data_IF_222469636737
#
_entry.id   IF_222469636737
#
_cell.length_a   1.000
_cell.length_b   1.000
_cell.length_c   1.000
_cell.angle_alpha   90.00
_cell.angle_beta   90.00
_cell.angle_gamma   90.00
#
_symmetry.space_group_name_H-M   'P 1'
#
loop_
_entity.id
_entity.type
_entity.pdbx_description
1 polymer ?
#
# COMPACT_ATOMS: atom_id res chain seq x y z
N UNK A 1 26.52 23.16 -14.49
CA UNK A 1 25.88 22.28 -13.22
C UNK A 1 24.69 22.43 -13.18
N UNK A 2 23.81 21.67 -14.11
CA UNK A 2 22.27 21.89 -14.14
C UNK A 2 22.16 21.02 -12.84
N UNK A 3 21.03 21.08 -11.91
CA UNK A 3 20.33 20.20 -11.10
C UNK A 3 19.27 19.92 -11.81
N UNK A 4 19.20 18.38 -12.32
CA UNK A 4 18.11 18.03 -12.81
C UNK A 4 16.90 18.30 -11.07
N UNK A 5 15.81 18.91 -11.53
CA UNK A 5 14.62 18.58 -10.94
C UNK A 5 14.30 16.99 -10.74
N UNK A 6 14.20 16.91 -9.40
CA UNK A 6 14.11 15.19 -8.83
C UNK A 6 12.78 14.96 -9.56
N UNK A 7 12.52 14.22 -10.25
CA UNK A 7 11.40 13.70 -10.65
C UNK A 7 11.32 12.12 -10.13
N UNK A 8 10.05 12.25 -9.54
CA UNK A 8 8.98 10.93 -8.69
C UNK A 8 9.28 10.35 -10.24
N UNK A 9 9.45 9.29 -10.10
CA UNK A 9 9.54 7.73 -10.77
C UNK A 9 8.71 6.75 -10.47
N UNK A 10 7.41 6.21 -10.88
CA UNK A 10 6.77 4.97 -10.20
C UNK A 10 7.37 3.69 -11.55
N UNK A 11 7.79 2.50 -10.82
CA UNK A 11 8.25 1.04 -11.76
C UNK A 11 6.96 0.10 -11.02
N UNK A 12 6.41 -0.47 -12.23
CA UNK A 12 5.76 -1.35 -12.41
C UNK A 12 7.18 -2.75 -12.50
N UNK A 13 6.88 -4.08 -11.74
CA UNK A 13 7.44 -4.91 -12.03
C UNK A 13 6.21 -6.02 -12.13
N UNK A 14 6.16 -7.12 -13.19
CA UNK A 14 5.50 -7.98 -13.41
C UNK A 14 6.71 -9.00 -12.91
N UNK A 15 6.01 -9.99 -11.93
CA UNK A 15 6.68 -11.15 -10.89
C UNK A 15 7.83 -10.73 -9.80
N UNK A 16 7.94 -11.77 -9.52
CA UNK A 16 9.00 -11.68 -7.98
C UNK A 16 10.82 -11.56 -8.39
N UNK A 17 10.66 -10.06 -9.32
CA UNK A 17 11.93 -9.76 -9.47
C UNK A 17 12.77 -9.17 -8.50
N UNK A 18 12.05 -8.70 -7.09
CA UNK A 18 12.64 -8.33 -6.19
C UNK A 18 12.21 -9.39 -4.88
N UNK A 19 13.40 -9.86 -4.73
CA UNK A 19 13.03 -10.85 -3.08
C UNK A 19 14.07 -9.64 -1.84
N UNK A 20 13.43 -9.63 -0.60
CA UNK A 20 13.06 -9.03 0.37
C UNK A 20 13.27 -6.99 -0.24
N UNK A 21 11.99 -7.11 -0.66
CA UNK A 21 11.75 -5.80 -0.62
C UNK A 21 11.97 -4.12 0.65
N UNK A 22 11.96 -4.64 1.65
CA UNK A 22 12.50 -4.05 2.73
C UNK A 22 13.98 -3.88 2.71
N UNK A 23 14.25 -4.82 2.37
CA UNK A 23 15.82 -4.03 1.91
C UNK A 23 16.66 -3.92 0.69
N UNK A 24 15.36 -4.01 -0.43
CA UNK A 24 16.01 -3.06 -1.37
C UNK A 24 14.69 -1.59 -1.22
N UNK A 25 13.93 -1.79 -0.19
CA UNK A 25 13.77 0.05 -0.60
C UNK A 25 14.56 0.99 0.14
N UNK A 26 14.96 0.50 1.22
CA UNK A 26 16.28 1.50 1.97
C UNK A 26 17.35 1.36 1.49
N UNK A 27 18.00 0.07 0.77
CA UNK A 27 18.95 0.48 -0.60
C UNK A 27 18.69 1.53 -1.40
N UNK A 28 17.08 1.91 -1.67
CA UNK A 28 16.90 2.74 -2.26
C UNK A 28 16.77 3.88 -1.96
N UNK A 29 16.30 4.36 -0.68
CA UNK A 29 16.64 5.41 -0.08
C UNK A 29 17.64 6.04 -0.13
N UNK A 30 18.43 4.73 0.54
CA UNK A 30 20.48 5.18 1.13
C UNK A 30 21.19 5.63 -0.44
N UNK A 31 20.76 5.33 -0.93
CA UNK A 31 21.39 5.64 -2.51
C UNK A 31 20.60 7.00 -3.17
N UNK A 32 19.68 7.08 -3.35
CA UNK A 32 19.25 8.16 -3.73
C UNK A 32 19.14 10.08 -3.21
N UNK A 33 18.78 9.24 -1.26
CA UNK A 33 18.70 10.02 -0.30
C UNK A 33 17.05 10.75 -0.51
N UNK A 34 15.98 9.78 -1.24
CA UNK A 34 14.61 10.62 -1.39
C UNK A 34 13.31 9.40 -0.49
N UNK A 35 12.99 9.80 -0.58
CA UNK A 35 12.10 8.81 -0.16
C UNK A 35 11.24 7.63 -1.12
N UNK A 36 11.01 6.58 -1.03
CA UNK A 36 10.54 5.57 -1.67
C UNK A 36 9.57 4.78 -1.18
N UNK A 37 8.32 4.64 -1.67
CA UNK A 37 7.31 3.33 -1.27
C UNK A 37 7.30 2.24 -2.31
N UNK A 38 6.66 1.06 -1.63
CA UNK A 38 6.53 -0.40 -2.81
C UNK A 38 5.10 -0.84 -2.64
N UNK A 39 4.60 -1.00 -3.37
CA UNK A 39 3.35 -1.92 -3.37
C UNK A 39 3.09 -3.43 -3.73
N UNK A 40 3.04 -3.75 -2.44
CA UNK A 40 3.17 -5.36 -3.24
C UNK A 40 1.91 -6.22 -3.46
N UNK A 41 1.38 -6.26 -4.93
CA UNK A 41 0.10 -6.66 -5.14
C UNK A 41 0.03 -8.10 -5.08
N UNK A 42 -1.01 -8.47 -4.36
CA UNK A 42 -1.47 -10.42 -4.64
C UNK A 42 -3.16 -10.14 -5.00
N UNK A 43 -2.60 -11.21 -6.15
CA UNK A 43 -4.09 -11.18 -6.67
C UNK A 43 -4.84 -10.51 -7.44
N UNK A 44 -4.48 -8.85 -7.95
CA UNK A 44 -4.75 -7.79 -8.33
C UNK A 44 -5.79 -7.31 -7.26
N UNK A 45 -6.34 -7.86 -6.24
CA UNK A 45 -7.55 -6.81 -5.25
C UNK A 45 -6.91 -7.16 -3.95
N UNK A 46 -5.35 -6.98 -3.28
CA UNK A 46 -5.11 -6.85 -2.17
C UNK A 46 -3.25 -6.17 -2.72
N UNK A 47 -3.26 -4.98 -2.03
CA UNK A 47 -1.89 -4.72 -1.98
C UNK A 47 -1.41 -4.51 -0.25
N UNK A 48 -0.30 -4.56 -0.38
CA UNK A 48 0.74 -4.25 1.19
C UNK A 48 1.59 -3.24 0.63
N UNK A 49 1.57 -1.97 1.09
CA UNK A 49 2.26 -1.24 0.66
C UNK A 49 3.35 -1.02 2.09
N UNK A 50 4.58 -0.44 1.93
CA UNK A 50 5.57 0.09 2.52
C UNK A 50 6.24 0.29 2.19
N UNK A 51 6.62 2.06 3.23
CA UNK A 51 7.45 3.14 2.45
C UNK A 51 8.49 3.42 3.83
N UNK A 52 9.28 3.79 2.92
CA UNK A 52 10.89 4.51 4.26
C UNK A 52 10.89 6.10 2.90
N UNK A 53 11.36 7.00 4.27
CA UNK A 53 12.12 7.78 3.65
C UNK A 53 13.58 7.88 4.63
N UNK A 54 14.40 9.19 4.58
CA UNK A 54 15.53 9.39 5.01
C UNK A 54 16.02 9.87 6.35
N UNK A 55 14.54 10.04 6.53
CA UNK A 55 14.20 10.43 8.12
C UNK A 55 13.14 10.37 8.90
N UNK A 56 12.48 9.30 7.83
CA UNK A 56 11.06 9.20 8.46
C UNK A 56 11.09 7.79 8.96
N UNK A 57 10.04 7.15 10.02
CA UNK A 57 9.90 5.53 10.29
C UNK A 57 9.19 4.91 8.86
N UNK A 58 9.71 3.89 9.09
CA UNK A 58 8.91 2.77 8.11
C UNK A 58 7.21 3.05 8.39
N UNK A 59 6.37 2.94 7.43
CA UNK A 59 5.33 2.96 7.60
C UNK A 59 4.91 2.06 6.38
N UNK A 60 3.52 1.44 6.69
CA UNK A 60 2.78 0.74 5.88
C UNK A 60 1.51 0.46 5.94
N UNK A 61 0.54 -0.30 4.88
CA UNK A 61 -0.74 -0.23 4.94
C UNK A 61 -1.30 -1.30 3.95
N UNK A 62 -2.67 -2.22 4.07
CA UNK A 62 -3.06 -2.78 3.40
C UNK A 62 -4.02 -1.66 2.56
N UNK A 63 -4.20 -2.27 1.35
CA UNK A 63 -5.35 -2.00 0.66
C UNK A 63 -6.20 -3.09 0.28
N UNK A 64 -7.01 -2.46 -0.13
CA UNK A 64 -8.40 -3.74 -0.56
C UNK A 64 -8.82 -4.85 0.70
N UNK A 65 -9.28 -3.89 1.57
CA UNK A 65 -9.55 -4.18 3.33
C UNK A 65 -10.49 -5.31 3.17
N UNK A 66 -11.22 -5.40 2.18
CA UNK A 66 -12.50 -6.16 2.64
C UNK A 66 -12.11 -7.59 1.85
N UNK A 67 -11.53 -7.51 0.91
CA UNK A 67 -10.86 -8.81 0.29
C UNK A 67 -9.59 -9.54 1.11
N UNK A 68 -9.05 -8.52 1.64
CA UNK A 68 -7.93 -9.07 1.91
C UNK A 68 -8.38 -9.71 3.50
N UNK A 69 -9.33 -9.17 4.36
CA UNK A 69 -10.21 -9.76 5.41
C UNK A 69 -10.76 -11.29 5.22
N UNK A 70 -11.22 -11.31 3.97
CA UNK A 70 -11.47 -12.85 3.62
C UNK A 70 -10.92 -13.85 3.10
N UNK A 71 -9.72 -13.32 2.99
CA UNK A 71 -8.51 -14.63 2.55
C UNK A 71 -7.53 -14.47 3.77
N UNK A 72 -7.33 -13.35 4.46
CA UNK A 72 -6.79 -13.22 5.57
C UNK A 72 -7.82 -14.06 6.55
N UNK A 73 -8.93 -14.41 6.87
CA UNK A 73 -9.69 -14.73 8.28
C UNK A 73 -9.62 -15.99 9.01
N UNK A 74 -9.20 -16.03 10.03
CA UNK A 74 -8.60 -17.02 11.21
C UNK A 74 -9.36 -18.12 10.86
N UNK A 75 -9.02 -19.12 10.01
CA UNK A 75 -9.37 -20.27 9.75
C UNK A 75 -9.78 -21.52 11.56
N UNK A 76 -10.50 -21.99 11.68
CA UNK A 76 -10.25 -23.25 13.22
C UNK A 76 -9.41 -23.99 13.02
N UNK A 77 -8.35 -24.66 13.90
CA UNK A 77 -7.88 -26.06 13.49
C UNK A 77 -9.06 -27.24 12.78
N UNK A 78 -10.08 -26.88 13.52
CA UNK A 78 -10.80 -28.24 12.92
C UNK A 78 -11.74 -28.44 11.83
N UNK A 79 -11.67 -27.10 10.92
CA UNK A 79 -11.98 -27.28 9.66
C UNK A 79 -11.19 -28.06 8.79
N UNK A 80 -12.15 -29.05 8.50
CA UNK A 80 -11.82 -30.52 7.33
C UNK A 80 -11.45 -29.79 5.97
N UNK A 81 -12.88 -28.35 5.45
CA UNK A 81 -12.37 -27.94 4.36
C UNK A 81 -12.75 -26.58 4.38
N UNK A 82 -11.91 -26.11 3.67
CA UNK A 82 -11.99 -24.48 3.75
C UNK A 82 -13.43 -23.84 3.07
N UNK A 83 -13.43 -24.50 1.89
CA UNK A 83 -14.54 -23.97 0.70
C UNK A 83 -15.67 -24.06 1.26
N UNK A 84 -16.30 -25.37 2.26
CA UNK A 84 -17.28 -25.54 2.55
C UNK A 84 -17.65 -24.62 4.22
N UNK A 85 -16.56 -23.98 4.77
CA UNK A 85 -16.94 -22.88 6.00
C UNK A 85 -16.77 -22.13 5.44
N UNK A 86 -16.70 -21.08 4.35
CA UNK A 86 -16.84 -20.40 3.73
C UNK A 86 -18.04 -19.54 3.16
N UNK A 87 -18.98 -20.76 3.00
CA UNK A 87 -20.52 -20.32 3.55
C UNK A 87 -20.99 -20.62 5.00
N UNK A 88 -20.29 -20.33 5.70
CA UNK A 88 -20.62 -20.66 7.08
C UNK A 88 -20.81 -19.13 7.73
N UNK A 89 -21.47 -18.33 8.94
CA UNK A 89 -21.83 -17.60 9.65
C UNK A 89 -20.58 -17.31 10.57
N UNK A 90 -19.83 -18.47 10.25
CA UNK A 90 -18.61 -18.45 11.53
C UNK A 90 -17.80 -18.09 10.41
N UNK A 91 -17.38 -17.97 9.39
CA UNK A 91 -16.36 -17.28 8.18
C UNK A 91 -17.44 -15.93 7.99
N UNK A 92 -18.05 -15.80 8.05
CA UNK A 92 -18.64 -14.11 7.97
C UNK A 92 -18.11 -13.34 8.60
N UNK A 93 -18.31 -14.39 10.31
CA UNK A 93 -18.03 -13.49 11.72
C UNK A 93 -16.32 -12.97 11.72
N UNK A 94 -15.70 -14.07 11.11
CA UNK A 94 -14.33 -13.98 11.43
C UNK A 94 -13.73 -13.43 9.90
N UNK A 95 -14.41 -13.28 8.87
CA UNK A 95 -13.89 -11.85 7.93
C UNK A 95 -14.28 -10.62 8.59
N UNK A 96 -15.71 -10.45 9.46
CA UNK A 96 -15.85 -9.24 10.06
C UNK A 96 -14.84 -8.80 11.08
N UNK A 97 -14.47 -9.55 11.98
CA UNK A 97 -13.40 -9.65 13.03
C UNK A 97 -11.96 -9.09 12.33
N UNK A 98 -11.52 -9.73 11.18
CA UNK A 98 -10.06 -9.35 10.49
C UNK A 98 -10.49 -8.24 9.69
N UNK A 99 -11.72 -7.78 8.85
CA UNK A 99 -11.68 -6.17 9.09
C UNK A 99 -11.78 -4.94 9.92
N UNK A 100 -11.76 -5.79 11.10
CA UNK A 100 -12.38 -4.32 11.80
C UNK A 100 -11.01 -4.69 12.33
N UNK A 101 -9.87 -5.34 13.00
CA UNK A 101 -8.33 -5.16 12.91
C UNK A 101 -8.12 -4.47 11.54
N UNK A 102 -8.37 -4.78 10.38
CA UNK A 102 -7.10 -3.85 9.37
C UNK A 102 -7.73 -2.47 9.63
N UNK A 103 -9.15 -2.40 9.83
CA UNK A 103 -9.48 -0.80 9.98
C UNK A 103 -8.57 0.25 11.30
N UNK A 104 -8.43 -0.64 11.72
CA UNK A 104 -7.90 -0.25 13.57
C UNK A 104 -6.24 0.54 13.27
N UNK A 105 -6.02 -0.54 12.10
CA UNK A 105 -4.61 0.12 11.58
C UNK A 105 -4.66 1.45 10.68
N UNK A 106 -5.62 1.85 10.15
CA UNK A 106 -5.84 3.18 9.21
C UNK A 106 -5.21 4.13 9.68
N UNK A 107 -6.02 4.52 10.90
CA UNK A 107 -5.65 5.92 11.50
C UNK A 107 -3.55 6.24 11.64
N UNK A 108 -3.13 5.05 11.89
CA UNK A 108 -1.45 4.81 12.23
C UNK A 108 -1.16 5.25 10.77
N UNK A 109 -1.94 3.86 9.44
CA UNK A 109 -1.14 4.22 8.50
C UNK A 109 -1.04 5.49 7.67
N UNK A 110 -2.52 6.30 7.57
CA UNK A 110 -2.56 7.29 7.07
C UNK A 110 -1.66 8.68 7.44
N UNK A 111 -1.20 8.33 9.33
CA UNK A 111 -0.19 9.43 9.43
C UNK A 111 1.24 9.30 8.97
N UNK A 112 1.18 7.92 8.76
CA UNK A 112 2.50 7.21 8.24
C UNK A 112 2.91 7.86 7.37
N UNK A 113 1.92 7.38 6.00
CA UNK A 113 1.60 7.92 4.50
C UNK A 113 1.79 9.49 4.52
N UNK A 114 1.32 9.73 5.61
CA UNK A 114 1.15 11.49 5.44
C UNK A 114 2.68 11.81 5.50
N UNK A 115 3.21 11.65 6.97
CA UNK A 115 4.32 12.17 7.19
C UNK A 115 5.40 11.88 6.63
N UNK A 116 5.19 11.02 6.17
CA UNK A 116 6.49 10.26 5.02
C UNK A 116 6.24 11.02 3.79
N UNK A 117 4.56 11.58 3.00
CA UNK A 117 4.97 12.27 1.77
C UNK A 117 5.63 14.03 2.07
N UNK A 118 5.15 13.98 3.55
CA UNK A 118 5.62 15.28 3.94
C UNK A 118 7.58 16.03 3.68
N UNK A 119 7.94 14.55 4.70
CA UNK A 119 9.27 14.38 4.53
C UNK A 119 9.82 14.36 3.19
N UNK A 120 9.13 14.13 1.67
CA UNK A 120 9.64 13.82 0.91
C UNK A 120 9.21 15.77 -0.10
N UNK A 121 8.32 16.43 0.49
CA UNK A 121 7.99 17.49 0.26
C UNK A 121 6.74 17.62 -0.14
N UNK A 122 5.68 16.40 -0.76
CA UNK A 122 4.37 16.63 -0.50
C UNK A 122 3.45 16.56 0.26
N UNK A 123 1.73 16.56 0.04
CA UNK A 123 1.00 16.16 0.92
C UNK A 123 0.86 17.51 2.09
N UNK A 124 1.36 18.75 1.85
CA UNK A 124 1.34 19.69 2.94
C UNK A 124 -0.08 20.60 3.01
N UNK A 125 -1.12 20.50 2.10
CA UNK A 125 -2.33 20.76 2.08
C UNK A 125 -3.47 19.91 1.86
N UNK A 126 -3.01 18.14 2.57
CA UNK A 126 -3.29 17.02 2.58
C UNK A 126 -3.58 17.19 4.32
N UNK A 127 -4.89 16.56 4.46
CA UNK A 127 -5.83 16.45 5.68
C UNK A 127 -5.62 14.56 5.94
N UNK A 128 -5.16 14.12 7.22
CA UNK A 128 -4.92 12.89 7.33
C UNK A 128 -6.58 11.95 6.84
N UNK A 129 -7.83 12.53 7.60
CA UNK A 129 -8.66 12.06 7.29
C UNK A 129 -9.12 11.83 5.68
N UNK A 130 -8.70 12.73 4.83
CA UNK A 130 -8.71 12.34 3.33
C UNK A 130 -7.64 11.00 2.78
N UNK A 131 -6.53 10.24 3.34
CA UNK A 131 -5.87 10.01 3.29
C UNK A 131 -6.36 8.23 3.82
N UNK A 132 -7.28 8.49 4.96
CA UNK A 132 -7.80 7.73 5.91
C UNK A 132 -9.36 7.03 5.15
N UNK A 133 -9.82 7.99 4.25
CA UNK A 133 -11.15 7.61 3.33
C UNK A 133 -10.18 6.91 2.12
N UNK A 134 -9.47 7.04 1.49
CA UNK A 134 -8.79 6.17 0.54
C UNK A 134 -8.64 5.18 1.12
N UNK A 135 -7.78 4.78 1.95
CA UNK A 135 -7.48 3.59 2.69
C UNK A 135 -8.46 2.48 2.72
N UNK A 136 -9.83 2.88 2.90
CA UNK A 136 -11.21 2.29 3.49
C UNK A 136 -11.24 2.41 2.14
N UNK A 137 -11.13 3.07 1.12
CA UNK A 137 -12.18 2.35 -0.06
C UNK A 137 -12.23 1.11 -0.78
N UNK A 138 -13.00 0.67 -1.20
CA UNK A 138 -12.93 0.00 -2.11
C UNK A 138 -12.66 0.18 -3.22
N UNK A 139 -11.75 -0.10 -4.03
CA UNK A 139 -11.91 0.28 -5.19
C UNK A 139 -11.67 -1.42 -6.02
N UNK A 140 -12.43 -1.45 -7.56
CA UNK A 140 -12.05 -2.63 -8.63
C UNK A 140 -10.06 -3.32 -8.71
N UNK A 141 -9.66 -2.63 -8.33
CA UNK A 141 -7.96 -2.88 -8.66
C UNK A 141 -7.37 -2.25 -7.54
N UNK A 142 -6.59 -2.99 -6.75
CA UNK A 142 -5.74 -2.09 -5.45
C UNK A 142 -4.51 -1.19 -6.20
N UNK A 143 -4.47 -1.23 -7.23
CA UNK A 143 -3.80 -0.43 -8.05
C UNK A 143 -3.88 0.60 -8.51
N UNK A 144 -5.51 1.18 -8.67
CA UNK A 144 -6.12 2.22 -8.50
C UNK A 144 -6.36 3.30 -7.40
N UNK A 145 -6.65 2.43 -6.45
CA UNK A 145 -6.68 2.69 -4.92
C UNK A 145 -5.37 3.66 -5.03
N UNK A 146 -3.78 2.42 -5.22
CA UNK A 146 -2.84 3.21 -4.94
C UNK A 146 -2.44 4.89 -5.72
N UNK A 147 -2.57 4.42 -7.05
CA UNK A 147 -2.84 5.75 -7.55
C UNK A 147 -3.36 6.54 -7.13
N UNK A 148 -4.62 6.73 -6.66
CA UNK A 148 -5.23 7.35 -5.97
C UNK A 148 -4.68 8.22 -4.74
N UNK A 149 -4.07 6.79 -3.93
CA UNK A 149 -3.41 7.54 -2.81
C UNK A 149 -1.98 8.29 -2.70
N UNK A 150 -1.35 8.26 -3.94
CA UNK A 150 -0.36 8.77 -4.68
C UNK A 150 -0.76 10.25 -5.33
N UNK A 151 -1.72 10.43 -5.97
CA UNK A 151 -2.03 11.38 -6.50
C UNK A 151 -2.48 12.70 -5.53
N UNK A 152 -3.64 11.61 -4.38
CA UNK A 152 -3.85 12.92 -3.14
C UNK A 152 -2.79 13.36 -2.03
N UNK A 153 -1.83 12.43 -2.09
CA UNK A 153 -0.62 12.89 -1.42
C UNK A 153 0.27 14.22 -2.39
N UNK A 154 -0.16 14.24 -3.59
CA UNK A 154 0.36 15.26 -4.82
C UNK A 154 1.86 14.69 -5.24
N UNK A 155 2.23 13.37 -5.11
CA UNK A 155 2.98 12.72 -6.22
C UNK A 155 2.44 13.17 -7.51
N UNK A 156 3.96 13.77 -8.49
CA UNK A 156 3.79 13.88 -9.48
C UNK A 156 3.21 12.46 -10.54
N UNK A 157 2.13 12.09 -11.30
CA UNK A 157 1.77 10.33 -12.48
C UNK A 157 3.36 10.14 -12.77
N UNK A 158 2.90 8.77 -12.71
CA UNK A 158 3.92 7.88 -13.33
C UNK A 158 4.26 8.45 -14.40
N UNK A 159 5.20 8.86 -15.27
CA UNK A 159 5.72 8.72 -16.95
C UNK A 159 5.89 7.23 -17.28
N UNK A 160 5.01 6.57 -18.19
CA UNK A 160 5.30 5.18 -18.86
C UNK A 160 7.05 6.34 -19.34
N UNK A 161 7.36 4.74 -19.25
CA UNK A 161 8.69 4.73 -20.59
C UNK A 161 8.02 5.05 -21.71
N UNK A 162 8.68 5.72 -22.76
CA UNK A 162 8.36 5.66 -24.15
C UNK A 162 8.74 4.68 -24.67
N UNK A 163 7.96 3.85 -24.92
CA UNK A 163 8.30 2.55 -25.46
C UNK A 163 9.44 2.22 -25.86
N UNK A 164 10.45 1.91 -25.90
CA UNK A 164 11.43 0.89 -27.43
C UNK A 164 10.16 0.29 -28.32
N UNK A 165 9.91 1.09 -29.01
CA UNK A 165 8.81 -0.05 -30.39
C UNK A 165 9.88 -0.33 -31.44
#
# INVERSE_FOLDING_TARGET
MVAAFGGWQTLQFHYDVLTDLDEVLRAVVKWTGAAACVASVYDSDIAWVTGFGPHTKRWETCLGLDVAAAEWAAVPDDVGDTSLWALTPEFAEAVSQKRAELDGRVPSSARGALAWARAAGFGQAVETASIEGILRSGGTFVEEVFDTLLDRLGFPQAREPEGCG
#
